data_IF_655668816438
#
_entry.id   IF_655668816438
#
_cell.length_a   1.000
_cell.length_b   1.000
_cell.length_c   1.000
_cell.angle_alpha   90.00
_cell.angle_beta   90.00
_cell.angle_gamma   90.00
#
_symmetry.space_group_name_H-M   'P 1'
#
loop_
_entity.id
_entity.type
_entity.pdbx_description
1 polymer ?
#
# COMPACT_ATOMS: atom_id res chain seq x y z
N UNK A 1 -13.96 16.52 3.78
CA UNK A 1 -12.99 17.21 3.94
C UNK A 1 -11.88 16.56 5.15
N UNK A 2 -11.01 15.25 4.49
CA UNK A 2 -10.35 14.85 5.45
C UNK A 2 -9.33 16.16 6.73
N UNK A 3 -8.98 15.04 7.68
CA UNK A 3 -8.04 16.07 8.46
C UNK A 3 -6.77 15.95 8.20
N UNK A 4 -6.69 17.02 7.23
CA UNK A 4 -4.91 17.79 7.34
C UNK A 4 -4.56 17.37 8.37
N UNK A 5 -4.34 17.71 9.65
CA UNK A 5 -3.62 17.22 10.31
C UNK A 5 -2.87 15.95 11.23
N UNK A 6 -4.46 15.27 10.57
CA UNK A 6 -3.85 13.46 10.52
C UNK A 6 -2.55 12.94 9.47
N UNK A 7 -3.52 13.61 8.06
CA UNK A 7 -1.86 13.24 7.06
C UNK A 7 -0.80 13.89 7.54
N UNK A 8 -0.72 14.62 8.28
CA UNK A 8 0.35 15.61 8.39
C UNK A 8 1.57 14.98 9.73
N UNK A 9 0.58 14.27 10.24
CA UNK A 9 0.83 13.52 11.56
C UNK A 9 1.73 12.54 11.20
N UNK A 10 0.57 11.12 10.34
CA UNK A 10 1.37 10.49 9.44
C UNK A 10 2.58 10.35 8.71
N UNK A 11 2.45 11.75 7.83
CA UNK A 11 3.43 11.91 7.34
C UNK A 11 4.98 12.25 8.21
N UNK A 12 4.94 12.92 8.70
CA UNK A 12 5.98 12.92 10.07
C UNK A 12 6.67 11.94 10.80
N UNK A 13 5.58 11.12 11.45
CA UNK A 13 5.86 10.00 11.88
C UNK A 13 6.31 9.12 10.86
N UNK A 14 6.57 8.68 10.10
CA UNK A 14 6.98 8.22 8.89
C UNK A 14 8.46 8.66 8.39
N UNK A 15 8.32 9.93 7.90
CA UNK A 15 9.72 10.57 7.59
C UNK A 15 10.51 10.44 8.91
N UNK A 16 10.50 10.35 10.32
CA UNK A 16 11.15 10.00 11.61
C UNK A 16 11.88 8.90 11.48
N UNK A 17 10.90 7.81 11.38
CA UNK A 17 11.49 6.18 11.27
C UNK A 17 12.07 6.08 10.03
N UNK A 18 11.82 6.70 9.23
CA UNK A 18 12.71 6.00 7.16
C UNK A 18 13.71 5.15 7.32
N UNK A 19 14.57 5.51 7.69
CA UNK A 19 16.23 4.95 7.90
C UNK A 19 15.60 3.64 8.56
N UNK A 20 15.49 3.22 9.65
CA UNK A 20 15.40 2.75 10.49
C UNK A 20 14.45 1.58 9.81
N UNK A 21 13.01 1.95 9.36
CA UNK A 21 11.55 1.01 8.39
C UNK A 21 12.86 0.41 7.60
N UNK A 22 13.84 1.40 6.84
CA UNK A 22 14.10 1.02 5.60
C UNK A 22 15.19 0.05 5.75
N UNK A 23 15.71 -0.38 6.66
CA UNK A 23 16.86 -1.45 7.84
C UNK A 23 16.20 -2.37 8.44
N UNK A 24 15.05 -2.25 8.84
CA UNK A 24 14.22 -3.19 9.57
C UNK A 24 13.82 -4.52 8.41
N UNK A 25 13.00 -4.01 7.90
CA UNK A 25 12.42 -4.56 6.79
C UNK A 25 12.63 -4.91 5.64
N UNK A 26 14.12 -4.55 5.29
CA UNK A 26 14.56 -5.03 3.84
C UNK A 26 14.50 -6.54 3.76
N UNK A 27 14.37 -7.47 4.40
CA UNK A 27 14.15 -8.83 4.15
C UNK A 27 12.24 -9.32 4.14
N UNK A 28 11.72 -8.25 4.77
CA UNK A 28 10.05 -8.77 5.16
C UNK A 28 9.55 -9.74 4.00
N UNK A 29 9.39 -9.95 2.51
CA UNK A 29 9.05 -10.18 2.22
C UNK A 29 9.69 -11.88 2.00
N UNK A 30 10.80 -12.09 2.50
CA UNK A 30 11.44 -13.60 2.16
C UNK A 30 10.52 -14.59 3.31
N UNK A 31 9.70 -14.01 4.08
CA UNK A 31 9.70 -14.93 5.18
C UNK A 31 8.13 -14.73 5.29
N UNK A 32 7.53 -14.24 3.82
CA UNK A 32 6.31 -13.70 4.02
C UNK A 32 5.77 -14.42 2.40
N UNK A 33 5.36 -16.11 2.53
CA UNK A 33 5.18 -16.94 1.29
C UNK A 33 3.93 -16.21 0.50
N UNK A 34 2.98 -16.42 1.26
CA UNK A 34 1.63 -15.75 0.65
C UNK A 34 1.80 -14.54 -0.06
N UNK A 35 2.20 -13.58 0.67
CA UNK A 35 2.58 -12.01 0.07
C UNK A 35 2.82 -12.27 -1.39
N UNK A 36 3.96 -13.10 -1.21
CA UNK A 36 4.91 -13.29 -2.67
C UNK A 36 4.12 -13.60 -3.90
N UNK A 37 3.66 -14.97 -3.08
CA UNK A 37 2.60 -15.81 -4.47
C UNK A 37 0.78 -14.68 -4.83
N UNK A 38 0.67 -13.54 -4.10
CA UNK A 38 0.04 -13.05 -4.59
C UNK A 38 0.16 -11.90 -5.29
N UNK A 39 1.58 -11.35 -5.08
CA UNK A 39 2.33 -10.19 -6.04
C UNK A 39 2.72 -10.71 -6.83
N UNK A 40 3.41 -11.95 -6.97
CA UNK A 40 3.61 -12.91 -8.54
C UNK A 40 1.78 -13.45 -9.16
N UNK A 41 1.06 -13.72 -8.83
CA UNK A 41 -0.34 -13.55 -9.44
C UNK A 41 -0.51 -12.21 -9.96
N UNK A 42 -0.76 -11.38 -9.45
CA UNK A 42 -0.95 -10.35 -9.78
C UNK A 42 0.21 -9.65 -11.12
N UNK A 43 1.40 -9.81 -11.02
CA UNK A 43 2.18 -9.70 -12.05
C UNK A 43 2.05 -10.46 -13.06
N UNK A 44 1.55 -11.76 -13.14
CA UNK A 44 1.35 -12.71 -14.39
C UNK A 44 0.16 -11.95 -14.92
N UNK A 45 -1.12 -10.86 -14.07
CA UNK A 45 -2.38 -11.20 -15.03
C UNK A 45 -1.99 -9.63 -15.37
N UNK A 46 -0.77 -8.49 -15.46
CA UNK A 46 -1.06 -7.70 -15.59
C UNK A 46 -0.17 -7.52 -16.97
N UNK A 47 -0.82 -6.23 -17.91
CA UNK A 47 -0.24 -6.32 -19.08
C UNK A 47 1.39 -6.29 -19.42
N UNK A 48 1.65 -6.57 -20.30
CA UNK A 48 2.98 -6.72 -20.24
C UNK A 48 3.70 -5.34 -20.64
N UNK A 49 4.84 -4.99 -20.10
CA UNK A 49 5.15 -3.49 -20.50
C UNK A 49 4.19 -2.23 -19.59
N UNK A 50 3.27 -2.48 -18.89
CA UNK A 50 2.56 -1.66 -18.46
C UNK A 50 3.08 -1.56 -16.68
N UNK A 51 3.23 -0.53 -16.53
CA UNK A 51 3.77 -0.05 -15.09
C UNK A 51 2.92 -0.39 -13.83
N UNK A 52 3.46 -0.98 -12.84
CA UNK A 52 2.50 -1.36 -11.13
C UNK A 52 3.42 -0.46 -10.70
N UNK A 53 1.82 0.23 -10.00
CA UNK A 53 2.30 1.30 -8.72
C UNK A 53 1.72 0.75 -7.60
N UNK A 54 3.24 0.77 -6.45
CA UNK A 54 3.13 0.06 -5.25
C UNK A 54 3.00 1.67 -4.44
N UNK A 55 1.49 1.49 -3.83
CA UNK A 55 0.75 2.87 -2.97
C UNK A 55 1.07 2.71 -1.84
N UNK A 56 1.43 3.90 -1.37
CA UNK A 56 2.13 3.75 -0.09
C UNK A 56 3.35 2.73 0.37
N UNK A 57 4.19 3.09 -0.90
CA UNK A 57 5.40 2.29 -0.98
C UNK A 57 6.20 1.91 0.54
N UNK A 58 6.46 3.12 1.00
CA UNK A 58 7.50 3.28 2.13
C UNK A 58 8.78 2.99 1.35
N UNK A 59 10.02 2.27 1.86
CA UNK A 59 11.06 2.50 1.27
C UNK A 59 11.38 1.71 0.13
N UNK A 60 9.79 0.97 -0.49
CA UNK A 60 10.08 0.56 -1.88
C UNK A 60 10.69 -0.99 -1.82
N UNK A 61 10.95 -1.51 -1.05
CA UNK A 61 10.57 -3.07 -0.82
C UNK A 61 10.06 -4.12 -1.48
N UNK A 62 8.58 -3.45 -1.49
CA UNK A 62 7.33 -4.68 -2.46
C UNK A 62 8.02 -4.26 -4.13
N UNK A 63 8.01 -3.17 -4.48
CA UNK A 63 7.86 -2.43 -5.73
C UNK A 63 9.72 -2.58 -6.26
N UNK A 64 10.60 -3.04 -5.31
CA UNK A 64 12.26 -3.64 -5.77
C UNK A 64 11.63 -4.95 -6.14
N UNK A 65 11.18 -5.86 -5.01
CA UNK A 65 10.59 -7.03 -5.11
C UNK A 65 9.86 -7.34 -6.77
N UNK A 66 8.90 -6.58 -6.99
CA UNK A 66 8.22 -6.26 -8.21
C UNK A 66 9.39 -6.49 -9.45
N UNK A 67 10.23 -5.18 -9.02
CA UNK A 67 11.26 -4.84 -10.20
C UNK A 67 12.45 -5.99 -10.78
N UNK A 68 12.87 -6.51 -10.11
CA UNK A 68 13.61 -7.97 -9.76
C UNK A 68 13.04 -9.15 -10.50
N UNK A 69 11.34 -9.12 -11.01
CA UNK A 69 11.07 -9.88 -11.79
C UNK A 69 10.71 -9.12 -13.16
N UNK A 70 10.90 -7.70 -13.61
CA UNK A 70 11.46 -7.68 -14.98
C UNK A 70 9.68 -6.57 -14.92
N UNK A 71 9.35 -6.34 -13.58
CA UNK A 71 7.89 -5.37 -13.39
C UNK A 71 8.79 -3.67 -13.88
N UNK A 72 8.32 -2.97 -14.49
CA UNK A 72 7.91 -1.56 -14.35
C UNK A 72 7.43 -0.82 -13.37
N UNK A 73 8.14 -0.31 -12.44
CA UNK A 73 7.50 -0.07 -10.83
C UNK A 73 7.05 1.12 -10.75
N UNK A 74 6.37 1.83 -10.25
CA UNK A 74 6.14 3.47 -9.66
C UNK A 74 6.45 3.33 -8.14
N UNK A 75 7.14 3.17 -7.42
CA UNK A 75 6.78 3.35 -5.82
C UNK A 75 6.18 4.91 -5.61
N UNK A 76 4.90 4.78 -4.98
CA UNK A 76 4.38 6.57 -4.39
C UNK A 76 4.12 6.31 -2.64
N UNK A 77 4.51 7.24 -2.18
CA UNK A 77 4.69 7.40 -0.31
C UNK A 77 4.66 8.72 -0.29
N UNK A 78 3.79 9.16 0.43
CA UNK A 78 3.19 10.39 1.29
C UNK A 78 4.77 10.86 1.77
N UNK A 79 5.84 10.30 2.71
CA UNK A 79 6.71 10.64 3.74
C UNK A 79 7.94 10.73 2.45
N UNK A 80 8.32 12.25 2.20
CA UNK A 80 9.50 12.58 1.42
C UNK A 80 10.67 11.47 2.33
N UNK A 81 11.09 11.38 3.46
CA UNK A 81 12.33 10.56 3.89
C UNK A 81 12.19 8.66 3.78
N UNK A 82 10.77 8.47 3.18
CA UNK A 82 10.51 6.74 2.72
C UNK A 82 11.00 7.29 1.30
N UNK A 83 11.04 7.94 0.39
CA UNK A 83 11.24 8.39 -1.26
C UNK A 83 12.55 8.34 -1.40
N UNK A 84 13.32 9.33 -0.09
CA UNK A 84 14.66 9.21 -0.14
C UNK A 84 15.53 8.36 0.12
N UNK A 85 15.29 7.48 1.14
CA UNK A 85 15.41 6.30 1.63
C UNK A 85 15.82 5.06 0.30
N UNK A 86 14.30 5.24 -0.41
CA UNK A 86 13.68 3.67 -1.30
C UNK A 86 14.97 4.39 -2.79
N UNK A 87 15.06 5.48 -2.90
CA UNK A 87 15.92 6.19 -4.09
C UNK A 87 17.38 5.70 -4.07
N UNK A 88 17.63 6.17 -2.89
CA UNK A 88 18.63 5.45 -2.15
C UNK A 88 19.53 3.86 -2.43
N UNK A 89 18.28 3.30 -2.28
CA UNK A 89 18.21 1.53 -2.12
C UNK A 89 18.09 0.81 -3.42
N UNK A 90 17.02 1.37 -4.31
CA UNK A 90 16.18 0.35 -5.71
C UNK A 90 16.32 1.56 -6.63
N UNK A 91 17.82 1.50 -7.13
CA UNK A 91 17.78 2.62 -8.34
C UNK A 91 16.69 1.84 -9.88
N UNK A 92 16.34 0.77 -9.76
CA UNK A 92 15.48 0.39 -10.22
C UNK A 92 14.02 0.14 -10.57
N UNK A 93 13.73 1.25 -9.17
CA UNK A 93 12.53 1.51 -9.34
C UNK A 93 11.96 2.71 -9.38
N UNK A 94 11.83 3.73 -9.92
CA UNK A 94 10.99 4.81 -10.06
C UNK A 94 10.10 5.35 -8.80
N UNK A 95 10.43 6.46 -7.80
CA UNK A 95 9.65 7.07 -6.72
C UNK A 95 9.36 8.32 -6.91
N UNK A 96 8.20 8.68 -6.52
CA UNK A 96 7.05 10.06 -6.39
C UNK A 96 6.76 9.79 -4.95
N UNK A 97 7.07 11.67 -4.37
CA UNK A 97 5.90 11.46 -3.30
C UNK A 97 4.88 12.07 -3.24
N UNK A 98 4.17 11.58 -2.76
CA UNK A 98 2.39 11.79 -3.28
C UNK A 98 1.00 11.01 -1.83
N UNK A 99 0.57 11.60 -2.42
CA UNK A 99 -0.91 11.99 -1.26
C UNK A 99 -1.63 10.38 -2.26
N UNK A 100 -2.33 9.37 -0.63
CA UNK A 100 -3.44 8.30 -1.60
C UNK A 100 -4.46 9.04 -2.01
N UNK A 101 -4.65 10.69 -2.06
CA UNK A 101 -5.84 11.21 -2.13
C UNK A 101 -5.61 12.23 -3.24
N UNK A 102 -4.76 12.14 -4.09
CA UNK A 102 -4.15 12.87 -5.03
C UNK A 102 -2.87 12.34 -5.54
N UNK A 103 -3.05 10.92 -6.21
CA UNK A 103 -2.15 10.85 -6.39
C UNK A 103 -1.32 11.33 -7.84
N UNK A 104 -0.08 11.37 -7.80
CA UNK A 104 0.94 11.77 -9.10
C UNK A 104 1.14 11.53 -10.14
N UNK A 105 0.07 11.08 -10.43
CA UNK A 105 -0.03 10.05 -11.89
C UNK A 105 -1.49 10.25 -12.63
N UNK A 106 -1.12 9.71 -14.20
CA UNK A 106 -2.04 10.38 -15.23
C UNK A 106 -3.45 9.19 -14.89
N UNK A 107 -4.42 9.79 -14.97
CA UNK A 107 -5.53 8.87 -15.80
C UNK A 107 -5.32 7.56 -16.23
N UNK A 108 -5.59 6.17 -15.55
CA UNK A 108 -4.97 5.23 -16.35
C UNK A 108 -3.65 4.99 -16.89
N UNK A 109 -3.00 5.75 -15.87
CA UNK A 109 -1.05 5.39 -15.90
C UNK A 109 -0.71 3.72 -15.87
N UNK A 110 -1.57 3.23 -14.93
CA UNK A 110 -0.66 1.67 -14.39
C UNK A 110 -1.48 0.58 -15.10
N UNK A 111 -0.86 -0.02 -15.00
CA UNK A 111 -1.18 -1.58 -15.77
C UNK A 111 -2.47 -2.40 -14.12
N UNK A 112 -1.81 -2.15 -13.25
CA UNK A 112 -2.06 -2.75 -11.72
C UNK A 112 -1.11 -2.00 -10.98
N UNK A 113 -1.97 -1.55 -9.64
CA UNK A 113 -1.33 -1.54 -8.37
C UNK A 113 -1.32 -2.16 -7.50
N UNK A 114 -0.74 -2.05 -6.37
CA UNK A 114 -0.89 -2.58 -4.95
C UNK A 114 -0.79 -1.61 -3.79
N UNK A 115 -1.59 -1.84 -2.63
CA UNK A 115 -1.26 -0.77 -1.20
C UNK A 115 -1.58 -1.84 -0.27
N UNK A 116 -0.32 -2.12 -0.03
CA UNK A 116 0.07 -2.70 1.38
C UNK A 116 0.01 -2.17 2.90
N UNK A 117 -1.08 -2.42 3.51
CA UNK A 117 -0.66 -2.02 4.87
C UNK A 117 -0.34 -0.18 4.90
N UNK A 118 -1.13 0.33 3.90
CA UNK A 118 -0.89 1.73 3.97
C UNK A 118 -2.48 2.52 3.62
N UNK A 119 -3.69 1.39 3.74
CA UNK A 119 -5.06 2.45 3.45
C UNK A 119 -5.33 2.31 5.22
N UNK A 120 -4.63 1.61 6.37
CA UNK A 120 -4.74 1.42 7.58
C UNK A 120 -4.64 3.01 8.53
N UNK A 121 -4.25 4.21 7.57
CA UNK A 121 -3.61 5.40 8.31
C UNK A 121 -5.19 6.27 7.67
N UNK A 122 -6.37 5.61 7.03
CA UNK A 122 -7.22 6.57 6.27
C UNK A 122 -8.53 6.76 6.71
N UNK A 123 -8.86 7.61 7.53
CA UNK A 123 -10.33 7.61 8.20
C UNK A 123 -11.68 7.14 7.03
N UNK A 124 -12.42 7.23 7.46
CA UNK A 124 -13.75 6.15 6.15
C UNK A 124 -14.04 7.22 4.92
N UNK A 125 -14.19 9.00 5.22
CA UNK A 125 -14.10 9.64 4.14
C UNK A 125 -12.58 9.55 2.95
N UNK A 126 -11.51 9.29 3.49
CA UNK A 126 -10.66 9.55 3.26
C UNK A 126 -10.08 7.96 2.48
N UNK A 127 -10.67 6.72 3.07
CA UNK A 127 -10.11 5.42 2.49
C UNK A 127 -11.24 5.84 0.91
N UNK A 128 -12.57 6.16 1.22
CA UNK A 128 -13.12 6.08 -0.26
C UNK A 128 -12.25 7.01 -1.45
N UNK A 129 -11.71 7.82 -0.75
CA UNK A 129 -11.24 8.82 -1.92
C UNK A 129 -9.94 8.29 -2.54
N UNK A 130 -9.39 7.78 -1.77
CA UNK A 130 -8.14 6.86 -2.08
C UNK A 130 -8.42 5.50 -3.05
N UNK A 131 -9.87 5.09 -2.75
CA UNK A 131 -10.27 4.20 -3.57
C UNK A 131 -10.59 4.94 -5.07
N UNK A 132 -11.32 5.67 -5.01
CA UNK A 132 -11.80 6.56 -6.54
C UNK A 132 -10.05 7.09 -6.82
N UNK A 133 -9.30 7.12 -6.52
CA UNK A 133 -8.15 7.49 -6.99
C UNK A 133 -7.63 6.22 -7.52
N UNK A 134 -7.34 5.18 -6.60
CA UNK A 134 -6.64 4.12 -7.32
C UNK A 134 -7.16 3.76 -8.76
N UNK A 135 -8.45 4.07 -8.65
CA UNK A 135 -9.48 3.38 -9.63
C UNK A 135 -8.91 4.36 -11.01
N UNK A 136 -9.07 5.80 -10.79
CA UNK A 136 -8.60 6.79 -11.60
C UNK A 136 -7.22 6.81 -12.47
N UNK A 137 -6.63 6.08 -11.43
CA UNK A 137 -4.89 6.17 -12.21
C UNK A 137 -4.59 4.35 -13.00
N UNK A 138 -5.81 3.46 -12.35
CA UNK A 138 -5.48 2.08 -12.85
C UNK A 138 -6.38 2.27 -14.48
N UNK A 139 -5.86 1.41 -15.55
CA UNK A 139 -6.59 1.39 -17.14
C UNK A 139 -7.79 0.50 -16.94
N UNK A 140 -8.35 0.86 -17.30
CA UNK A 140 -9.75 -0.34 -17.71
C UNK A 140 -9.23 -1.72 -17.72
N UNK A 141 -10.10 -2.48 -16.83
CA UNK A 141 -9.54 -4.01 -16.60
C UNK A 141 -8.29 -4.07 -15.71
N UNK A 142 -7.41 -3.55 -15.24
CA UNK A 142 -6.11 -2.85 -14.33
C UNK A 142 -6.71 -3.82 -13.04
N UNK A 143 -5.54 -4.09 -12.33
CA UNK A 143 -5.80 -4.91 -11.19
C UNK A 143 -5.21 -3.98 -9.93
N UNK A 144 -5.72 -3.77 -8.72
CA UNK A 144 -5.94 -3.75 -7.55
C UNK A 144 -5.83 -4.58 -6.44
N UNK A 145 -4.51 -4.66 -5.72
CA UNK A 145 -4.05 -5.52 -5.06
C UNK A 145 -4.06 -4.75 -3.10
N UNK A 146 -4.66 -5.00 -2.45
CA UNK A 146 -4.67 -4.82 -1.08
C UNK A 146 -4.39 -5.25 -0.13
N UNK A 147 -3.91 -5.43 0.74
CA UNK A 147 -3.40 -5.78 1.88
C UNK A 147 -3.54 -4.82 3.48
N UNK A 148 -4.24 -6.15 4.34
CA UNK A 148 -4.60 -4.77 5.37
C UNK A 148 -5.30 -5.52 7.15
N UNK A 149 -5.04 -4.99 8.15
CA UNK A 149 -5.78 -5.72 9.49
C UNK A 149 -6.99 -5.49 9.87
N UNK A 150 -7.30 -6.51 10.05
CA UNK A 150 -8.47 -7.04 10.21
C UNK A 150 -9.06 -6.87 11.57
N UNK A 151 -10.36 -5.49 11.53
CA UNK A 151 -10.96 -5.45 12.56
C UNK A 151 -12.01 -4.12 12.56
N UNK A 152 -12.24 -4.20 13.63
CA UNK A 152 -12.44 -2.50 14.11
C UNK A 152 -12.05 -1.61 14.97
N UNK A 153 -10.96 -1.92 15.46
CA UNK A 153 -10.40 -1.50 16.68
C UNK A 153 -9.49 -0.13 15.97
N UNK A 154 -9.13 0.98 16.73
CA UNK A 154 -7.68 1.84 16.05
C UNK A 154 -6.41 1.30 17.23
N UNK A 155 -5.32 1.43 16.58
CA UNK A 155 -4.17 1.37 17.50
C UNK A 155 -3.71 2.60 17.30
N UNK A 156 -3.17 3.49 18.32
CA UNK A 156 -2.15 4.51 18.27
C UNK A 156 -1.05 4.25 18.80
N UNK A 157 -0.15 4.83 18.25
CA UNK A 157 1.72 4.39 18.40
C UNK A 157 2.22 6.15 19.27
N UNK A 158 2.18 6.24 20.00
CA UNK A 158 3.33 7.63 20.31
C UNK A 158 4.99 7.40 20.28
N UNK A 159 5.30 6.06 20.53
CA UNK A 159 6.78 5.85 19.85
C UNK A 159 7.06 4.67 19.29
N UNK A 160 7.98 4.68 18.07
CA UNK A 160 8.10 3.30 17.30
C UNK A 160 9.77 3.56 17.48
N UNK A 161 10.39 2.36 17.84
CA UNK A 161 11.56 1.85 17.22
C UNK A 161 12.30 2.63 18.40
N UNK A 162 11.77 3.60 19.47
CA UNK A 162 12.52 4.25 20.39
C UNK A 162 12.82 6.44 19.34
N UNK A 163 11.78 6.17 18.74
CA UNK A 163 11.34 7.31 17.58
C UNK A 163 10.06 8.26 18.73
N UNK A 164 9.64 9.38 18.86
CA UNK A 164 8.60 9.63 18.92
C UNK A 164 7.94 9.70 17.58
N UNK A 165 6.61 9.65 17.67
CA UNK A 165 5.34 9.28 16.46
C UNK A 165 4.45 9.76 17.05
N UNK A 166 3.23 10.22 16.27
CA UNK A 166 1.79 9.91 16.39
C UNK A 166 0.72 9.72 15.38
N UNK A 167 0.73 7.97 15.13
CA UNK A 167 0.01 7.53 14.48
C UNK A 167 -0.76 6.40 14.52
N UNK A 168 -1.88 6.53 13.60
CA UNK A 168 -3.03 5.84 13.93
C UNK A 168 -3.26 4.52 13.10
N UNK A 169 -3.10 3.49 13.67
CA UNK A 169 -3.15 2.42 12.56
C UNK A 169 -5.07 1.68 12.82
N UNK A 170 -5.38 1.83 11.84
CA UNK A 170 -6.74 1.13 11.56
C UNK A 170 -7.07 -0.21 11.17
N UNK A 171 -7.92 -0.67 12.13
CA UNK A 171 -8.11 -2.41 11.78
C UNK A 171 -9.95 -2.53 10.76
N UNK A 172 -9.45 -2.83 9.75
CA UNK A 172 -10.47 -2.44 8.75
C UNK A 172 -11.34 -4.06 8.54
N UNK A 173 -12.76 -3.75 8.15
CA UNK A 173 -13.56 -4.83 7.92
C UNK A 173 -13.43 -5.48 6.22
N UNK A 174 -12.77 -6.70 5.90
CA UNK A 174 -13.31 -6.51 4.63
C UNK A 174 -14.11 -6.70 3.86
N UNK A 175 -15.59 -6.75 4.56
CA UNK A 175 -16.57 -6.97 4.15
C UNK A 175 -16.69 -4.88 3.56
N UNK A 176 -16.09 -4.11 4.51
CA UNK A 176 -16.50 -3.22 4.28
C UNK A 176 -15.95 -2.66 3.26
N UNK A 177 -14.88 -2.91 3.24
CA UNK A 177 -13.30 -2.73 1.70
C UNK A 177 -14.07 -2.90 0.57
N UNK A 178 -14.21 -4.34 1.12
CA UNK A 178 -14.71 -4.99 -0.65
C UNK A 178 -16.38 -4.02 -1.34
N UNK A 179 -17.18 -3.58 0.03
CA UNK A 179 -18.28 -2.57 -0.57
C UNK A 179 -17.55 -1.43 -1.28
N UNK A 180 -16.74 -0.53 -0.68
CA UNK A 180 -16.27 0.56 -0.78
C UNK A 180 -15.38 0.30 -2.77
N UNK A 181 -14.75 -0.83 -2.78
CA UNK A 181 -14.55 -1.23 -3.93
C UNK A 181 -15.60 -1.29 -5.13
N UNK A 182 -16.76 -1.69 -4.96
CA UNK A 182 -17.65 -2.13 -5.61
C UNK A 182 -18.68 -1.03 -6.13
N UNK A 183 -18.27 -0.28 -5.07
CA UNK A 183 -19.64 1.63 -5.47
C UNK A 183 -18.01 2.24 -5.92
N UNK A 184 -16.80 1.54 -6.18
CA UNK A 184 -16.40 2.79 -7.18
C UNK A 184 -15.72 1.74 -8.11
N UNK A 185 -16.82 0.69 -8.76
CA UNK A 185 -16.77 0.77 -9.84
C UNK A 185 -16.03 -0.32 -10.16
N UNK A 186 -15.07 -1.23 -9.19
CA UNK A 186 -14.52 -2.51 -9.11
C UNK A 186 -14.84 -3.80 -8.70
N UNK A 187 -14.86 -4.91 -9.40
CA UNK A 187 -15.39 -6.29 -9.48
C UNK A 187 -14.11 -7.07 -8.18
N UNK A 188 -14.13 -6.89 -7.45
CA UNK A 188 -13.86 -7.91 -6.26
C UNK A 188 -13.66 -9.65 -6.76
N UNK A 189 -12.56 -9.72 -7.19
CA UNK A 189 -12.10 -11.28 -7.84
C UNK A 189 -11.72 -12.68 -6.52
N UNK A 190 -11.31 -11.73 -5.70
CA UNK A 190 -10.92 -12.78 -4.35
C UNK A 190 -11.00 -11.72 -3.31
N UNK A 191 -11.19 -12.34 -2.23
CA UNK A 191 -11.24 -11.97 -1.02
C UNK A 191 -10.46 -13.56 -0.10
N UNK A 192 -9.37 -12.81 0.70
CA UNK A 192 -8.69 -14.02 1.70
C UNK A 192 -8.15 -13.43 3.01
N UNK A 193 -8.27 -13.93 4.02
CA UNK A 193 -8.07 -13.93 5.38
C UNK A 193 -6.52 -15.10 5.66
N UNK A 194 -6.04 -14.68 6.29
CA UNK A 194 -5.47 -15.20 7.13
C UNK A 194 -4.42 -14.75 8.81
N UNK A 195 -3.88 -15.53 9.55
CA UNK A 195 -3.87 -15.31 10.68
C UNK A 195 -2.21 -14.89 10.62
N UNK A 196 -1.41 -14.38 11.53
CA UNK A 196 0.18 -13.61 11.06
C UNK A 196 1.30 -15.02 11.47
N UNK A 197 1.89 -14.83 10.41
CA UNK A 197 2.98 -15.67 10.93
C UNK A 197 3.75 -15.50 12.16
N UNK A 198 4.62 -16.12 12.49
CA UNK A 198 5.26 -16.25 14.17
C UNK A 198 6.54 -14.56 13.80
N UNK A 199 6.84 -14.22 13.06
CA UNK A 199 7.31 -13.06 13.24
C UNK A 199 6.86 -11.46 12.99
N UNK A 200 5.22 -11.85 12.72
CA UNK A 200 4.34 -10.59 12.41
C UNK A 200 3.75 -10.15 14.12
N UNK A 201 3.47 -8.99 13.81
CA UNK A 201 2.72 -8.98 14.93
C UNK A 201 1.15 -9.41 14.72
N UNK A 202 0.83 -9.98 16.01
CA UNK A 202 -0.73 -10.97 16.75
C UNK A 202 -1.94 -10.61 15.95
N UNK A 203 -1.87 -10.03 14.81
CA UNK A 203 -3.60 -9.57 13.94
C UNK A 203 -3.79 -10.28 12.77
N UNK A 204 -5.17 -10.38 12.27
CA UNK A 204 -5.79 -11.15 11.18
C UNK A 204 -5.55 -9.84 9.95
N UNK A 205 -4.60 -10.39 8.67
CA UNK A 205 -4.85 -9.97 7.62
C UNK A 205 -6.23 -10.56 6.54
N UNK A 206 -6.33 -9.58 5.65
CA UNK A 206 -7.26 -9.40 4.63
C UNK A 206 -6.42 -9.42 3.41
N UNK A 207 -6.66 -9.99 2.48
CA UNK A 207 -5.91 -9.44 0.83
C UNK A 207 -7.30 -9.21 0.08
N UNK A 208 -7.48 -8.49 -1.00
CA UNK A 208 -8.30 -8.03 -1.80
C UNK A 208 -8.07 -8.22 -2.79
N UNK A 209 -8.81 -8.69 -4.35
CA UNK A 209 -7.79 -8.53 -5.57
C UNK A 209 -8.99 -8.15 -5.96
N UNK A 210 -9.11 -6.92 -6.70
CA UNK A 210 -10.25 -6.10 -7.23
C UNK A 210 -9.85 -5.71 -8.79
N UNK A 211 -10.73 -5.81 -10.25
CA UNK A 211 -10.19 -5.49 -11.10
C UNK A 211 -11.21 -4.44 -11.40
N UNK A 212 -10.61 -3.06 -11.94
CA UNK A 212 -11.45 -1.95 -12.70
C UNK A 212 -12.13 -2.61 -13.51
N UNK A 213 -13.76 -2.17 -13.45
CA UNK A 213 -14.45 -2.25 -14.62
C UNK A 213 -14.57 -1.34 -15.63
#
# INVERSE_FOLDING_TARGET
MGDRAHHDSVRRSYDTVAEEYATRLHGEFTEKPLDRALLAALLEQTEPGSPIADLGCGPGHLAAWLADRGARTVGIDLSAGMVEAGRARFAQVEFREGDLLELPAEDGEFGSAVAFYTIIHLDPADLRRAVEEARRVLRPAGLLLLAFHVGEEVRHLDEWWGHDVDIDFRFLEPAHVAGLLEAAGFAVEMRMERTHYAHEAETRRAYLLARRI
#
